data_IF_076446357365
#
_entry.id   IF_076446357365
#
_cell.length_a   1.000
_cell.length_b   1.000
_cell.length_c   1.000
_cell.angle_alpha   90.00
_cell.angle_beta   90.00
_cell.angle_gamma   90.00
#
_symmetry.space_group_name_H-M   'P 1'
#
loop_
_entity.id
_entity.type
_entity.pdbx_description
1 polymer ?
#
# COMPACT_ATOMS: atom_id res chain seq x y z
N UNK A 1 -0.08 1.13 -6.48
CA UNK A 1 -0.23 1.35 -4.87
C UNK A 1 1.05 2.51 -4.26
N UNK A 2 2.06 2.20 -5.40
CA UNK A 2 3.49 2.19 -4.73
C UNK A 2 3.87 4.52 -4.75
N UNK A 3 2.94 4.44 -5.87
CA UNK A 3 2.75 6.22 -5.97
C UNK A 3 2.08 6.89 -4.62
N UNK A 4 0.83 6.03 -4.19
CA UNK A 4 -0.06 6.52 -3.27
C UNK A 4 0.72 6.41 -1.94
N UNK A 5 1.42 5.40 -1.65
CA UNK A 5 2.35 4.80 -0.66
C UNK A 5 3.54 6.36 -0.39
N UNK A 6 4.08 6.37 -1.45
CA UNK A 6 4.89 7.79 -1.35
C UNK A 6 3.99 8.83 -1.31
N UNK A 7 3.43 9.15 -1.84
CA UNK A 7 2.67 10.49 -1.39
C UNK A 7 2.20 10.68 -0.11
N UNK A 8 1.64 9.31 0.75
CA UNK A 8 1.31 9.87 1.88
C UNK A 8 2.56 9.78 2.98
N UNK A 9 3.95 9.08 2.57
CA UNK A 9 4.63 9.34 3.33
C UNK A 9 5.53 10.75 2.97
N UNK A 10 5.65 11.17 1.91
CA UNK A 10 6.30 12.31 1.73
C UNK A 10 5.04 13.70 2.56
N UNK A 11 3.85 13.96 2.52
CA UNK A 11 3.03 14.64 3.29
C UNK A 11 3.53 14.38 4.65
N UNK A 12 3.79 13.31 5.21
CA UNK A 12 4.13 13.44 6.66
C UNK A 12 5.20 14.05 6.95
N UNK A 13 6.42 13.14 6.47
CA UNK A 13 7.55 14.03 6.07
C UNK A 13 7.92 15.83 6.16
N UNK A 14 6.84 15.98 5.10
CA UNK A 14 7.33 17.37 4.77
C UNK A 14 6.20 18.31 5.59
N UNK A 15 5.07 17.86 6.64
CA UNK A 15 4.15 18.01 7.40
C UNK A 15 4.64 18.09 9.09
N UNK A 16 5.38 17.51 9.18
CA UNK A 16 6.22 17.46 10.50
C UNK A 16 7.56 16.43 10.59
N UNK A 17 8.11 17.95 11.33
CA UNK A 17 9.22 18.13 11.33
C UNK A 17 9.70 17.26 12.24
N UNK A 18 9.03 16.89 13.66
CA UNK A 18 9.77 16.02 14.32
C UNK A 18 9.45 14.72 13.42
N UNK A 19 8.93 14.12 12.57
CA UNK A 19 9.16 12.45 11.94
C UNK A 19 10.48 12.81 10.98
N UNK A 20 11.22 12.08 10.83
CA UNK A 20 12.66 11.67 10.22
C UNK A 20 12.10 10.72 9.15
N UNK A 21 11.64 9.60 9.34
CA UNK A 21 11.66 8.58 8.62
C UNK A 21 9.72 8.03 8.84
N UNK A 22 9.18 7.57 7.81
CA UNK A 22 8.15 6.32 7.80
C UNK A 22 8.27 5.22 7.08
N UNK A 23 7.61 4.02 7.80
CA UNK A 23 7.83 2.76 6.62
C UNK A 23 6.46 2.03 6.71
N UNK A 24 6.28 1.96 5.66
CA UNK A 24 4.34 1.47 5.00
C UNK A 24 5.27 0.06 4.91
N UNK A 25 4.09 -1.03 5.16
CA UNK A 25 3.84 -1.96 4.64
C UNK A 25 2.57 -2.50 4.04
N UNK A 26 1.99 -2.09 3.13
CA UNK A 26 0.65 -1.88 2.00
C UNK A 26 0.16 -3.27 1.50
N UNK A 27 -1.01 -4.14 1.95
CA UNK A 27 -0.88 -5.01 1.26
C UNK A 27 -2.33 -4.85 -0.15
N UNK A 28 -2.03 -5.21 -1.44
CA UNK A 28 -2.96 -4.69 -2.38
C UNK A 28 -4.19 -6.01 -2.48
N UNK A 29 -5.22 -5.61 -1.23
CA UNK A 29 -6.24 -6.96 -1.18
C UNK A 29 -7.29 -6.62 -2.57
N UNK A 30 -6.79 -7.78 -3.04
CA UNK A 30 -7.53 -7.88 -4.46
C UNK A 30 -9.35 -7.92 -4.40
N UNK A 31 -9.69 -6.83 -4.92
CA UNK A 31 -11.03 -7.11 -5.59
C UNK A 31 -11.02 -7.42 -6.65
N UNK A 32 -11.53 -8.30 -7.29
CA UNK A 32 -11.81 -8.91 -8.76
C UNK A 32 -13.15 -8.60 -9.61
N UNK A 33 -13.09 -7.96 -10.12
CA UNK A 33 -14.49 -8.02 -11.20
C UNK A 33 -15.35 -9.06 -11.30
N UNK A 34 -16.25 -9.50 -10.88
CA UNK A 34 -16.95 -11.25 -11.11
C UNK A 34 -17.26 -10.82 -12.76
N UNK A 35 -17.23 -11.64 -13.68
CA UNK A 35 -17.39 -12.19 -14.56
C UNK A 35 -18.87 -12.96 -14.70
N UNK A 36 -20.15 -11.98 -15.04
CA UNK A 36 -21.37 -12.00 -14.86
C UNK A 36 -22.07 -13.00 -16.08
N UNK A 37 -20.96 -12.61 -17.58
CA UNK A 37 -21.72 -13.14 -18.64
C UNK A 37 -22.17 -14.41 -19.03
N UNK A 38 -21.69 -15.14 -17.85
CA UNK A 38 -22.47 -16.89 -17.69
C UNK A 38 -23.62 -16.86 -17.52
N UNK A 39 -23.73 -15.55 -16.28
CA UNK A 39 -25.05 -15.77 -15.92
C UNK A 39 -26.22 -14.71 -16.84
N UNK A 40 -25.85 -14.20 -18.50
CA UNK A 40 -26.24 -13.36 -18.97
C UNK A 40 -26.77 -11.78 -18.34
N UNK A 41 -25.65 -11.17 -17.87
CA UNK A 41 -25.76 -10.30 -16.59
C UNK A 41 -25.02 -9.48 -17.56
N UNK A 42 -24.71 -7.97 -16.80
CA UNK A 42 -23.74 -7.23 -17.33
C UNK A 42 -22.97 -6.96 -15.76
N UNK A 43 -21.89 -6.55 -15.46
CA UNK A 43 -21.24 -5.97 -14.54
C UNK A 43 -20.63 -4.50 -15.01
N UNK A 44 -21.52 -3.53 -14.22
CA UNK A 44 -20.85 -2.45 -14.65
C UNK A 44 -20.37 -1.93 -13.11
N UNK A 45 -18.83 -2.53 -12.73
CA UNK A 45 -18.47 -2.05 -11.46
C UNK A 45 -19.19 -2.18 -10.10
N UNK A 46 -20.38 -3.19 -9.66
CA UNK A 46 -20.78 -3.44 -8.42
C UNK A 46 -20.73 -4.62 -7.71
N UNK A 47 -19.99 -5.78 -8.51
CA UNK A 47 -19.77 -7.25 -7.91
C UNK A 47 -18.49 -7.64 -8.05
N UNK A 48 -17.59 -7.67 -6.91
CA UNK A 48 -17.16 -7.96 -7.02
C UNK A 48 -16.33 -9.58 -6.28
N UNK A 49 -14.96 -9.89 -6.24
CA UNK A 49 -14.43 -10.81 -5.41
C UNK A 49 -13.42 -10.32 -4.82
N UNK A 50 -13.37 -10.73 -3.37
CA UNK A 50 -12.49 -10.43 -2.54
C UNK A 50 -11.53 -11.58 -2.36
N UNK A 51 -10.39 -11.69 -2.97
CA UNK A 51 -9.41 -12.87 -3.02
C UNK A 51 -9.01 -12.63 -1.35
N UNK A 52 -8.86 -13.48 -0.75
CA UNK A 52 -8.01 -13.69 0.67
C UNK A 52 -6.14 -13.90 0.29
N UNK A 53 -5.73 -14.52 -0.52
CA UNK A 53 -4.47 -14.62 -0.81
C UNK A 53 -4.42 -15.34 -2.68
N UNK A 54 -3.31 -15.02 -3.38
CA UNK A 54 -2.05 -13.95 -2.55
C UNK A 54 -2.86 -12.46 -3.17
N UNK A 55 -1.86 -11.61 -2.25
CA UNK A 55 -1.97 -10.29 -2.36
C UNK A 55 -0.62 -9.76 -2.84
N UNK A 56 -0.74 -8.64 -3.65
CA UNK A 56 0.43 -7.43 -3.23
C UNK A 56 0.98 -7.30 -2.31
N UNK A 57 2.12 -7.57 -2.28
CA UNK A 57 2.57 -6.43 -0.94
C UNK A 57 3.18 -5.38 -1.33
N UNK A 58 3.65 -4.04 -1.09
CA UNK A 58 4.17 -3.11 -1.11
C UNK A 58 4.52 -2.38 0.13
N UNK A 59 6.50 -2.40 -0.30
CA UNK A 59 6.90 -1.57 1.09
C UNK A 59 8.09 -0.80 0.60
N UNK A 60 7.53 0.03 1.56
CA UNK A 60 8.54 1.55 1.52
C UNK A 60 9.17 2.05 2.98
N UNK A 61 10.37 2.73 2.89
CA UNK A 61 10.16 4.04 4.02
C UNK A 61 10.42 5.11 2.94
N UNK A 62 9.97 6.24 3.55
CA UNK A 62 10.05 7.63 2.94
C UNK A 62 10.87 8.47 4.24
N UNK A 63 11.92 8.96 3.77
CA UNK A 63 13.04 9.21 4.82
C UNK A 63 13.15 11.34 4.09
N UNK A 64 13.54 11.61 5.64
CA UNK A 64 13.69 13.11 5.16
C UNK A 64 14.99 13.66 4.60
N UNK A 65 15.73 13.94 3.44
CA UNK A 65 16.39 14.45 2.68
C UNK A 65 17.62 14.37 4.09
N UNK A 66 18.75 14.10 4.04
CA UNK A 66 19.60 13.88 4.51
C UNK A 66 19.66 13.91 6.27
N UNK A 67 18.93 12.80 6.05
CA UNK A 67 18.66 11.73 7.81
C UNK A 67 19.31 10.91 7.53
N UNK A 68 20.01 9.89 8.33
CA UNK A 68 20.59 8.33 8.75
C UNK A 68 18.82 7.45 8.68
N UNK A 69 18.84 6.87 8.11
CA UNK A 69 17.82 5.68 8.44
C UNK A 69 17.85 5.32 9.78
N UNK A 70 16.96 4.72 10.61
CA UNK A 70 16.89 4.77 11.85
C UNK A 70 16.27 3.52 12.11
N UNK A 71 14.74 2.48 11.34
CA UNK A 71 13.91 1.80 10.80
C UNK A 71 14.92 0.87 10.21
N UNK A 72 15.41 -0.18 11.19
CA UNK A 72 15.90 -1.48 10.77
C UNK A 72 15.03 -2.19 9.69
N UNK A 73 16.07 -2.68 8.30
CA UNK A 73 15.11 -3.04 6.94
C UNK A 73 14.80 -4.25 7.74
N UNK A 74 14.85 -5.60 8.58
CA UNK A 74 14.29 -6.38 8.72
C UNK A 74 13.78 -5.67 9.99
N UNK A 75 12.53 -6.03 10.54
CA UNK A 75 11.70 -5.36 11.73
C UNK A 75 11.51 -7.09 12.55
N UNK A 76 11.76 -8.14 12.05
CA UNK A 76 11.90 -9.67 12.78
C UNK A 76 12.96 -9.61 14.22
N UNK A 77 13.46 -8.81 14.32
CA UNK A 77 14.51 -8.84 15.57
C UNK A 77 13.95 -7.96 16.27
N UNK A 78 12.91 -7.05 16.30
CA UNK A 78 12.04 -6.20 17.44
C UNK A 78 11.61 -6.72 18.35
#
# INVERSE_FOLDING_TARGET
LQQTLYQMGSRIINSRSEIDEIRFSLPNNHHFLVDLEPFGLKNDNEVYFAADRPYGLIEATVLRDGVEPKIPVDMTNL
#
